data_IF_497052233194
#
_entry.id   IF_497052233194
#
_cell.length_a   1.000
_cell.length_b   1.000
_cell.length_c   1.000
_cell.angle_alpha   90.00
_cell.angle_beta   90.00
_cell.angle_gamma   90.00
#
_symmetry.space_group_name_H-M   'P 1'
#
loop_
_entity.id
_entity.type
_entity.pdbx_description
1 polymer ?
#
# COMPACT_ATOMS: atom_id res chain seq x y z
N UNK A 1 3.80 -10.14 -15.43
CA UNK A 1 3.56 -8.35 -13.76
C UNK A 1 4.48 -9.36 -12.99
N UNK A 2 5.02 -8.40 -12.31
CA UNK A 2 6.40 -8.37 -11.37
C UNK A 2 5.09 -7.14 -10.45
N UNK A 3 5.02 -7.86 -8.97
CA UNK A 3 4.94 -7.37 -8.11
C UNK A 3 5.93 -7.00 -7.82
N UNK A 4 6.44 -5.97 -7.23
CA UNK A 4 7.39 -5.21 -6.39
C UNK A 4 6.84 -5.31 -5.09
N UNK A 5 7.16 -5.55 -3.80
CA UNK A 5 6.50 -5.37 -2.74
C UNK A 5 6.44 -3.87 -2.42
N UNK A 6 5.90 -3.72 -1.17
CA UNK A 6 6.20 -2.40 -0.60
C UNK A 6 7.70 -2.05 -0.48
N UNK A 7 7.77 -0.84 -1.61
CA UNK A 7 9.18 -0.66 -1.69
C UNK A 7 8.86 0.67 -0.57
N UNK A 8 9.42 0.05 0.37
CA UNK A 8 9.64 0.74 1.88
C UNK A 8 10.79 1.88 1.63
N UNK A 9 10.26 3.07 1.42
CA UNK A 9 10.48 4.12 2.09
C UNK A 9 11.49 4.74 2.05
N UNK A 10 12.93 4.13 2.35
CA UNK A 10 13.31 4.15 3.19
C UNK A 10 14.83 3.88 2.95
N UNK A 11 15.40 3.06 1.89
CA UNK A 11 16.39 2.83 1.68
C UNK A 11 16.50 2.57 0.52
N UNK A 12 16.77 3.99 -0.46
CA UNK A 12 17.05 3.97 -1.46
C UNK A 12 18.11 3.06 -2.08
N UNK A 13 19.24 2.70 -2.08
CA UNK A 13 20.06 2.10 -1.54
C UNK A 13 19.71 0.45 -2.29
N UNK A 14 18.91 -0.09 -1.13
CA UNK A 14 18.45 -1.21 -1.00
C UNK A 14 17.51 -1.45 -2.35
N UNK A 15 16.65 -0.53 -2.54
CA UNK A 15 15.66 -0.60 -3.59
C UNK A 15 16.87 -0.52 -5.15
N UNK A 16 17.73 0.26 -5.18
CA UNK A 16 18.10 0.63 -6.33
C UNK A 16 19.23 -1.43 -6.51
N UNK A 17 19.45 -1.31 -5.40
CA UNK A 17 20.10 -3.16 -5.10
C UNK A 17 18.76 -4.15 -5.66
N UNK A 18 17.94 -3.86 -5.73
CA UNK A 18 16.82 -4.61 -6.27
C UNK A 18 16.50 -4.88 -7.58
N UNK A 19 16.75 -3.14 -8.11
CA UNK A 19 16.23 -3.11 -9.52
C UNK A 19 17.34 -3.54 -10.13
N UNK A 20 18.88 -3.50 -10.07
CA UNK A 20 19.89 -3.98 -9.99
C UNK A 20 19.71 -5.22 -10.50
N UNK A 21 19.22 -6.09 -9.60
CA UNK A 21 19.07 -7.65 -9.49
C UNK A 21 18.42 -8.31 -10.51
N UNK A 22 17.20 -7.18 -10.63
CA UNK A 22 15.81 -7.56 -11.29
C UNK A 22 16.56 -6.96 -13.06
N UNK A 23 17.52 -6.31 -13.79
CA UNK A 23 18.03 -5.76 -14.73
C UNK A 23 17.25 -4.98 -15.41
N UNK A 24 16.75 -5.19 -16.69
CA UNK A 24 16.02 -4.19 -17.41
C UNK A 24 14.76 -4.76 -17.83
N UNK A 25 13.98 -5.35 -16.69
CA UNK A 25 12.93 -5.46 -16.18
C UNK A 25 11.96 -4.58 -16.14
N UNK A 26 10.77 -4.78 -16.88
CA UNK A 26 9.66 -4.02 -16.81
C UNK A 26 8.32 -4.63 -16.27
N UNK A 27 7.43 -3.82 -16.47
CA UNK A 27 6.13 -3.85 -15.92
C UNK A 27 6.11 -4.54 -14.44
N UNK A 28 6.44 -3.64 -13.50
CA UNK A 28 6.53 -3.18 -12.32
C UNK A 28 5.21 -2.93 -11.52
N UNK A 29 4.88 -3.41 -10.54
CA UNK A 29 3.49 -3.11 -9.55
C UNK A 29 3.74 -2.82 -8.51
N UNK A 30 3.98 -1.58 -8.07
CA UNK A 30 4.13 -1.35 -6.17
C UNK A 30 3.02 -1.42 -5.62
N UNK A 31 3.02 -1.90 -4.62
CA UNK A 31 1.62 -1.95 -3.42
C UNK A 31 1.72 -0.67 -2.71
N UNK A 32 1.97 0.20 -3.01
CA UNK A 32 2.24 1.33 -2.00
C UNK A 32 3.46 1.14 -0.98
N UNK A 33 2.69 2.77 -0.59
CA UNK A 33 3.96 3.19 0.89
C UNK A 33 4.66 3.18 0.22
N UNK A 34 5.41 4.10 -0.66
CA UNK A 34 6.68 4.73 -1.41
C UNK A 34 7.21 5.58 -0.83
N UNK A 35 6.38 6.43 0.46
CA UNK A 35 6.75 7.52 1.13
C UNK A 35 6.83 7.27 2.68
N UNK A 36 7.36 7.91 3.53
CA UNK A 36 7.39 8.07 5.10
C UNK A 36 7.89 7.22 6.04
N UNK A 37 8.65 7.74 6.75
CA UNK A 37 9.23 6.64 7.84
C UNK A 37 10.67 6.03 7.49
N UNK A 38 11.11 6.17 6.49
CA UNK A 38 12.69 6.10 6.12
C UNK A 38 13.14 7.28 5.53
N UNK A 39 14.77 7.43 5.56
CA UNK A 39 15.25 8.90 5.43
C UNK A 39 15.32 9.40 4.04
N UNK A 40 15.15 8.66 3.02
CA UNK A 40 15.23 9.17 1.86
C UNK A 40 13.55 9.42 0.85
N UNK A 41 12.58 9.77 1.25
CA UNK A 41 11.11 9.88 0.90
C UNK A 41 11.25 9.95 0.17
N UNK A 42 11.16 11.19 -0.38
CA UNK A 42 11.38 12.00 -1.58
C UNK A 42 12.46 11.69 -2.73
N UNK A 43 13.59 11.23 -2.34
CA UNK A 43 14.38 10.62 -3.46
C UNK A 43 13.57 9.10 -4.14
N UNK A 44 12.99 8.48 -3.09
CA UNK A 44 12.01 6.99 -3.69
C UNK A 44 11.11 7.68 -4.20
N UNK A 45 10.30 8.40 -4.06
CA UNK A 45 9.28 9.12 -4.52
C UNK A 45 9.49 9.34 -5.96
N UNK A 46 10.57 10.40 -6.35
CA UNK A 46 11.35 10.92 -7.66
C UNK A 46 11.50 9.74 -8.20
N UNK A 47 12.40 8.56 -7.75
CA UNK A 47 12.60 7.10 -8.80
C UNK A 47 11.60 6.40 -9.61
N UNK A 48 10.66 6.06 -7.95
CA UNK A 48 9.10 5.67 -8.69
C UNK A 48 8.75 6.16 -9.59
N UNK A 49 8.31 7.49 -9.46
CA UNK A 49 7.33 8.34 -10.38
C UNK A 49 8.23 8.06 -12.01
N UNK A 50 9.84 8.18 -11.94
CA UNK A 50 10.76 8.43 -13.36
C UNK A 50 10.86 6.79 -13.54
N UNK A 51 10.72 5.80 -12.94
CA UNK A 51 10.46 4.50 -13.46
C UNK A 51 9.21 4.27 -14.15
N UNK A 52 7.77 5.06 -13.65
CA UNK A 52 6.67 4.98 -14.33
C UNK A 52 6.73 5.67 -16.03
N UNK A 53 7.20 6.93 -15.70
CA UNK A 53 7.54 7.40 -16.92
C UNK A 53 8.39 6.96 -17.40
N UNK A 54 9.29 6.18 -17.73
CA UNK A 54 9.64 5.53 -18.24
C UNK A 54 9.32 4.09 -18.86
N UNK A 55 8.24 4.04 -18.46
CA UNK A 55 7.29 3.11 -18.69
C UNK A 55 7.81 1.77 -18.43
N UNK A 56 8.56 1.60 -16.94
CA UNK A 56 9.11 0.14 -16.48
C UNK A 56 7.69 -0.03 -15.24
N UNK A 57 7.29 0.60 -14.88
CA UNK A 57 6.02 0.71 -14.15
C UNK A 57 4.50 0.52 -15.00
N UNK A 58 3.33 -0.62 -14.39
CA UNK A 58 2.84 -0.81 -14.84
C UNK A 58 1.71 0.42 -14.02
N UNK A 59 2.13 -0.10 -12.33
CA UNK A 59 0.88 0.40 -11.80
C UNK A 59 1.91 0.98 -10.31
N UNK A 60 1.32 2.22 -9.51
CA UNK A 60 1.74 2.53 -8.25
C UNK A 60 0.35 2.53 -7.57
N UNK A 61 0.07 1.74 -6.62
CA UNK A 61 -0.42 1.85 -6.10
C UNK A 61 -0.20 2.65 -4.24
N UNK A 62 -1.47 3.13 -4.10
CA UNK A 62 -1.94 4.17 -3.09
C UNK A 62 -1.63 3.53 -1.53
N UNK A 63 -0.98 3.68 -0.77
CA UNK A 63 -0.06 2.87 0.80
C UNK A 63 -1.59 4.29 1.78
N UNK A 64 -1.18 3.45 3.18
CA UNK A 64 -1.55 4.37 3.93
C UNK A 64 -0.46 5.92 4.19
N UNK A 65 0.29 5.76 4.11
CA UNK A 65 1.37 6.81 4.16
C UNK A 65 1.28 7.51 3.26
N UNK A 66 1.56 7.07 2.20
CA UNK A 66 1.17 7.89 1.11
C UNK A 66 0.07 8.87 1.15
N UNK A 67 -1.41 8.10 1.73
CA UNK A 67 -2.28 8.98 1.83
C UNK A 67 -2.19 9.78 2.84
N UNK A 68 -1.52 9.24 3.93
CA UNK A 68 -0.84 10.40 4.95
C UNK A 68 -0.10 11.55 4.38
N UNK A 69 1.16 11.83 3.97
CA UNK A 69 1.36 12.49 3.09
C UNK A 69 -0.04 13.43 1.80
N UNK A 70 -0.55 13.11 1.77
CA UNK A 70 -1.80 13.78 0.67
C UNK A 70 -2.27 14.75 1.91
N UNK A 71 -3.16 13.89 2.87
CA UNK A 71 -3.91 14.24 3.51
C UNK A 71 -2.98 15.76 4.82
N UNK A 72 -1.65 15.75 4.88
CA UNK A 72 -0.92 16.37 5.83
C UNK A 72 -1.35 17.82 4.42
N UNK A 73 -0.56 17.55 3.16
CA UNK A 73 -0.33 18.56 2.14
C UNK A 73 -1.89 19.45 2.08
N UNK A 74 -3.33 18.67 2.03
CA UNK A 74 -4.15 19.02 2.32
C UNK A 74 -4.47 19.95 3.37
N UNK A 75 -3.78 19.94 4.44
CA UNK A 75 -4.25 20.25 6.16
C UNK A 75 -5.39 19.70 6.71
N UNK A 76 -5.41 18.29 5.94
CA UNK A 76 -6.51 17.29 6.83
C UNK A 76 -5.83 16.45 7.91
N UNK A 77 -4.54 16.41 7.91
CA UNK A 77 -3.54 15.58 8.83
C UNK A 77 -2.59 16.41 9.45
N UNK A 78 -1.61 15.94 10.17
CA UNK A 78 -0.44 16.69 10.89
C UNK A 78 0.38 16.07 10.87
N UNK A 79 1.80 16.63 10.61
CA UNK A 79 2.77 15.97 11.20
C UNK A 79 3.04 15.08 12.20
N UNK A 80 3.47 14.17 12.34
CA UNK A 80 3.87 13.19 13.63
C UNK A 80 5.16 13.47 13.35
N UNK A 81 5.68 12.93 14.85
CA UNK A 81 7.53 13.40 15.68
C UNK A 81 8.39 12.28 14.33
N UNK A 82 7.59 11.35 13.91
CA UNK A 82 8.22 9.76 13.52
C UNK A 82 7.87 10.29 11.65
N UNK A 83 7.06 10.47 11.50
CA UNK A 83 7.30 11.26 10.14
C UNK A 83 8.58 12.35 9.15
N UNK A 84 9.04 11.27 7.71
CA UNK A 84 10.13 11.60 7.25
C UNK A 84 9.48 12.44 5.89
N UNK A 85 7.75 12.85 5.80
CA UNK A 85 7.29 13.47 4.72
C UNK A 85 7.89 14.99 4.55
N UNK A 86 8.43 15.23 5.52
CA UNK A 86 8.62 17.02 5.51
C UNK A 86 9.54 17.84 4.65
N UNK A 87 10.32 16.65 3.69
CA UNK A 87 10.92 17.23 2.83
C UNK A 87 10.60 16.83 1.04
N UNK A 88 9.30 16.42 1.39
CA UNK A 88 8.83 16.40 0.22
C UNK A 88 7.69 17.57 0.08
N UNK A 89 7.30 17.83 1.14
CA UNK A 89 6.18 18.86 1.31
C UNK A 89 6.79 20.48 0.87
N UNK A 90 8.32 20.36 1.72
CA UNK A 90 9.16 21.56 1.21
C UNK A 90 9.71 21.34 -0.42
N UNK A 91 9.76 20.43 -1.17
CA UNK A 91 10.74 20.27 -2.37
C UNK A 91 10.01 21.17 -3.11
N UNK A 92 10.80 21.95 -4.33
CA UNK A 92 10.47 22.33 -5.64
C UNK A 92 9.58 22.19 -6.35
N UNK A 93 9.52 20.94 -6.74
CA UNK A 93 8.85 19.77 -6.99
C UNK A 93 7.34 19.31 -6.44
N UNK A 94 7.02 19.60 -5.42
CA UNK A 94 6.19 18.98 -4.64
C UNK A 94 4.59 18.94 -4.76
N UNK A 95 4.50 20.11 -5.78
CA UNK A 95 3.06 20.27 -6.14
C UNK A 95 2.85 19.25 -6.92
N UNK A 96 3.98 19.00 -8.14
CA UNK A 96 3.85 18.20 -9.14
C UNK A 96 3.92 16.62 -8.50
N UNK A 97 4.74 16.45 -7.49
CA UNK A 97 4.50 15.06 -6.75
C UNK A 97 3.49 14.39 -5.97
N UNK A 98 2.65 15.84 -5.45
CA UNK A 98 1.84 15.64 -4.70
C UNK A 98 0.52 15.45 -5.74
N UNK A 99 0.60 15.77 -6.82
CA UNK A 99 -0.58 16.18 -8.27
C UNK A 99 -0.26 14.61 -8.62
N UNK A 100 0.56 14.15 -8.85
CA UNK A 100 0.93 12.73 -9.23
C UNK A 100 0.46 11.56 -8.68
N UNK A 101 1.24 11.64 -7.12
CA UNK A 101 0.79 10.77 -6.00
C UNK A 101 -0.80 10.92 -6.02
N UNK A 102 -1.53 11.76 -5.73
CA UNK A 102 -3.02 11.36 -5.60
C UNK A 102 -3.84 10.71 -6.52
N UNK A 103 -3.10 10.60 -7.94
CA UNK A 103 -3.50 9.88 -8.99
C UNK A 103 -4.03 8.48 -9.29
N UNK A 104 -2.55 7.87 -8.35
CA UNK A 104 -2.33 6.64 -7.84
C UNK A 104 -3.68 5.73 -7.77
N UNK A 105 -3.63 4.46 -8.46
CA UNK A 105 -4.82 3.61 -7.87
C UNK A 105 -4.82 3.11 -6.58
N UNK A 106 -5.97 2.90 -5.99
CA UNK A 106 -5.47 1.64 -4.75
C UNK A 106 -6.39 0.31 -5.21
N UNK A 107 -6.22 -0.26 -6.32
CA UNK A 107 -6.16 -1.42 -6.75
C UNK A 107 -5.68 -1.56 -8.28
N UNK A 108 -4.73 -2.99 -8.98
CA UNK A 108 -4.52 -2.78 -9.69
C UNK A 108 -4.70 -4.25 -10.10
N UNK A 109 -5.26 -4.89 -11.42
CA UNK A 109 -5.51 -5.99 -11.68
C UNK A 109 -4.71 -6.75 -13.09
N UNK A 110 -4.55 -7.90 -13.24
CA UNK A 110 -4.06 -9.14 -14.10
C UNK A 110 -4.81 -10.19 -14.43
N UNK A 111 -4.78 -10.54 -15.19
CA UNK A 111 -5.21 -12.13 -15.70
C UNK A 111 -4.73 -12.91 -14.33
N UNK A 112 -3.89 -12.85 -13.97
CA UNK A 112 -3.60 -14.03 -12.68
C UNK A 112 -3.55 -13.55 -11.57
N UNK A 113 -3.53 -12.02 -11.08
CA UNK A 113 -3.78 -11.59 -9.70
C UNK A 113 -4.10 -10.00 -9.50
N UNK A 114 -4.97 -9.79 -8.89
CA UNK A 114 -5.25 -8.12 -7.74
C UNK A 114 -3.98 -8.10 -6.95
N UNK A 115 -3.24 -6.22 -7.32
CA UNK A 115 -2.76 -6.22 -6.51
C UNK A 115 -3.17 -4.73 -5.74
N UNK A 116 -2.66 -4.54 -3.96
CA UNK A 116 -3.45 -4.02 -3.11
C UNK A 116 -2.32 -3.56 -2.52
N UNK A 117 -2.94 -2.82 -1.80
CA UNK A 117 -1.73 -1.80 -0.42
C UNK A 117 -2.09 -2.90 0.48
N UNK A 118 -3.17 -3.41 1.32
CA UNK A 118 -3.50 -3.95 2.30
C UNK A 118 -3.93 -5.35 2.66
N UNK A 119 -5.20 -4.98 1.58
CA UNK A 119 -6.26 -6.23 1.35
C UNK A 119 -7.45 -6.46 0.86
N UNK A 120 -8.64 -6.43 0.05
CA UNK A 120 -9.77 -6.34 -0.38
C UNK A 120 -10.73 -6.77 1.03
N UNK A 121 -11.86 -6.32 1.31
CA UNK A 121 -12.59 -6.69 2.81
C UNK A 121 -13.58 -8.41 1.99
N UNK A 122 -13.01 -9.06 2.80
CA UNK A 122 -13.65 -10.71 2.43
C UNK A 122 -15.12 -10.35 1.92
N UNK A 123 -15.99 -9.45 2.50
CA UNK A 123 -16.94 -9.12 2.25
C UNK A 123 -17.38 -8.83 0.88
N UNK A 124 -16.53 -8.38 0.18
CA UNK A 124 -16.77 -7.59 -1.22
C UNK A 124 -16.63 -8.66 -2.40
N UNK A 125 -17.45 -8.65 -3.48
CA UNK A 125 -17.08 -9.21 -4.76
C UNK A 125 -15.92 -8.65 -5.33
N UNK A 126 -15.27 -8.94 -5.91
CA UNK A 126 -13.97 -8.23 -7.11
C UNK A 126 -14.71 -6.92 -7.54
N UNK A 127 -15.91 -7.41 -8.27
CA UNK A 127 -16.63 -6.21 -9.59
C UNK A 127 -17.04 -4.34 -7.83
N UNK A 128 -17.37 -5.36 -6.62
CA UNK A 128 -17.40 -4.64 -5.71
C UNK A 128 -16.14 -3.73 -5.37
N UNK A 129 -14.95 -4.63 -5.40
CA UNK A 129 -14.33 -4.16 -5.08
C UNK A 129 -13.54 -3.06 -6.16
N UNK A 130 -13.60 -3.21 -7.15
CA UNK A 130 -13.11 -2.00 -8.31
C UNK A 130 -13.93 -1.14 -8.31
N UNK A 131 -15.86 -0.95 -7.95
CA UNK A 131 -16.38 0.09 -7.65
C UNK A 131 -15.82 1.37 -6.55
N UNK A 132 -15.70 0.08 -5.54
CA UNK A 132 -14.77 0.85 -4.22
C UNK A 132 -13.52 1.56 -4.48
N UNK A 133 -12.73 1.17 -5.05
CA UNK A 133 -11.51 1.71 -5.85
C UNK A 133 -11.61 2.69 -6.18
N UNK A 134 -12.57 2.80 -7.48
CA UNK A 134 -12.38 3.90 -8.30
C UNK A 134 -13.19 5.14 -7.44
N UNK A 135 -14.06 4.54 -6.96
CA UNK A 135 -15.15 6.18 -6.11
C UNK A 135 -14.24 6.70 -5.72
N UNK A 136 -13.29 6.07 -4.97
CA UNK A 136 -12.08 6.60 -3.74
C UNK A 136 -11.04 7.47 -5.02
N UNK A 137 -10.71 6.71 -6.22
CA UNK A 137 -10.26 7.28 -7.12
C UNK A 137 -10.05 8.31 -7.89
N UNK A 138 -11.43 8.57 -7.91
CA UNK A 138 -11.84 9.78 -8.76
C UNK A 138 -12.74 11.53 -7.15
N UNK A 139 -12.32 10.48 -6.39
CA UNK A 139 -12.69 11.84 -5.72
C UNK A 139 -11.15 12.44 -4.89
N UNK A 140 -9.90 11.81 -5.18
CA UNK A 140 -8.96 11.74 -5.01
C UNK A 140 -8.25 12.69 -6.35
N UNK A 141 -8.63 12.03 -7.71
CA UNK A 141 -8.02 13.00 -8.92
C UNK A 141 -9.35 14.50 -9.27
N UNK A 142 -10.72 14.36 -8.49
CA UNK A 142 -11.00 15.34 -8.70
C UNK A 142 -10.63 17.00 -8.16
N UNK A 143 -11.14 17.91 -8.71
CA UNK A 143 -11.17 19.35 -8.46
C UNK A 143 -10.81 19.40 -7.06
N UNK A 144 -11.41 18.82 -6.36
CA UNK A 144 -11.95 19.09 -4.29
C UNK A 144 -11.19 17.78 -3.70
N UNK A 145 -10.10 17.34 -4.53
CA UNK A 145 -9.48 16.39 -3.56
C UNK A 145 -9.52 16.41 -2.33
N UNK A 146 -9.40 17.36 -1.91
CA UNK A 146 -8.75 18.18 -0.09
C UNK A 146 -9.96 17.43 0.50
N UNK A 147 -10.83 17.68 -0.14
CA UNK A 147 -12.22 17.22 0.83
C UNK A 147 -12.82 15.93 0.95
N UNK A 148 -11.72 14.92 0.02
CA UNK A 148 -11.76 13.63 -0.16
C UNK A 148 -11.05 13.26 1.16
N UNK A 149 -9.99 14.02 1.76
CA UNK A 149 -9.18 13.40 2.56
C UNK A 149 -9.42 13.99 4.17
N UNK A 150 -10.67 14.76 4.14
CA UNK A 150 -11.04 15.63 5.31
C UNK A 150 -11.48 14.62 5.72
N UNK A 151 -11.37 13.96 7.15
CA UNK A 151 -12.17 12.65 7.60
C UNK A 151 -11.40 11.19 6.92
N UNK A 152 -10.50 11.46 6.58
CA UNK A 152 -9.85 10.17 5.92
C UNK A 152 -9.47 9.09 7.44
N UNK A 153 -9.14 9.55 8.31
CA UNK A 153 -8.79 9.44 9.81
C UNK A 153 -10.27 8.78 10.48
N UNK A 154 -9.89 7.29 11.54
CA UNK A 154 -10.95 7.01 11.88
C UNK A 154 -10.77 5.38 11.50
N UNK A 155 -11.65 4.73 12.42
CA UNK A 155 -11.60 3.51 12.31
C UNK A 155 -13.44 2.63 11.35
N UNK A 156 -13.87 3.97 10.90
CA UNK A 156 -15.03 3.24 9.81
C UNK A 156 -15.01 1.81 9.13
N UNK A 157 -15.73 1.22 9.02
CA UNK A 157 -15.65 0.15 8.16
C UNK A 157 -16.72 -0.05 7.50
N UNK A 158 -17.88 0.38 7.65
CA UNK A 158 -19.11 0.46 6.84
C UNK A 158 -19.73 0.86 5.86
N UNK A 159 -19.05 0.33 4.26
CA UNK A 159 -19.33 0.96 2.92
C UNK A 159 -20.76 1.83 3.09
N UNK A 160 -21.67 0.94 3.29
CA UNK A 160 -23.53 1.80 3.47
C UNK A 160 -23.34 2.79 3.60
N UNK A 161 -22.32 3.67 4.85
CA UNK A 161 -22.17 4.60 4.89
C UNK A 161 -22.29 5.93 4.03
N UNK A 162 -22.38 7.34 3.86
CA UNK A 162 -22.11 7.75 3.02
C UNK A 162 -21.06 9.04 3.20
N UNK A 163 -20.64 9.97 2.24
CA UNK A 163 -19.89 10.73 2.10
C UNK A 163 -18.39 10.26 2.71
N UNK A 164 -17.63 11.81 3.58
CA UNK A 164 -16.56 10.88 4.21
C UNK A 164 -16.38 9.48 4.58
N UNK A 165 -17.52 9.36 5.54
CA UNK A 165 -17.13 7.69 6.19
C UNK A 165 -17.55 7.11 5.34
N UNK A 166 -18.02 6.88 4.31
CA UNK A 166 -18.12 5.70 3.47
C UNK A 166 -16.60 5.98 2.88
N UNK A 167 -16.24 6.77 2.49
CA UNK A 167 -14.67 6.76 2.00
C UNK A 167 -13.61 6.30 2.53
N UNK A 168 -14.10 6.66 3.60
CA UNK A 168 -12.81 6.11 4.99
C UNK A 168 -12.98 5.11 5.40
N UNK A 169 -13.75 3.88 5.24
CA UNK A 169 -14.19 2.73 5.29
C UNK A 169 -13.63 1.92 4.16
N UNK A 170 -13.78 2.35 2.24
CA UNK A 170 -13.26 1.96 1.65
C UNK A 170 -11.59 2.05 1.74
N UNK A 171 -10.70 3.37 1.99
CA UNK A 171 -9.65 3.52 1.97
C UNK A 171 -9.21 2.36 3.58
N UNK A 172 -9.83 2.50 4.93
CA UNK A 172 -9.62 1.36 5.42
C UNK A 172 -9.13 -0.09 5.30
N UNK A 173 -10.48 -0.28 4.60
CA UNK A 173 -10.16 -1.96 3.66
C UNK A 173 -8.81 -1.67 3.17
N UNK A 174 -8.64 -0.79 1.66
CA UNK A 174 -7.87 -1.59 0.99
C UNK A 174 -5.98 -1.04 1.27
N UNK A 175 -6.14 -0.59 2.53
CA UNK A 175 -4.46 0.55 3.00
C UNK A 175 -4.35 0.49 4.20
N UNK A 176 -5.55 -0.41 5.17
CA UNK A 176 -5.29 -0.55 6.61
C UNK A 176 -5.60 -1.74 7.37
N UNK A 177 -6.68 -2.39 6.58
CA UNK A 177 -6.96 -3.92 7.09
C UNK A 177 -5.74 -5.10 7.35
N UNK A 178 -5.36 -5.52 8.37
CA UNK A 178 -5.24 -6.93 8.58
C UNK A 178 -5.95 -8.04 8.93
N UNK A 179 -6.40 -7.84 10.03
CA UNK A 179 -7.41 -8.75 10.95
C UNK A 179 -9.15 -8.52 10.33
N UNK A 180 -9.90 -9.75 10.23
CA UNK A 180 -11.45 -9.68 10.93
C UNK A 180 -11.70 -10.85 11.74
N UNK A 181 -12.81 -9.77 12.11
CA UNK A 181 -13.47 -11.02 13.74
C UNK A 181 -14.25 -11.86 12.97
N UNK A 182 -14.67 -12.58 13.94
CA UNK A 182 -15.50 -13.93 13.30
C UNK A 182 -16.24 -13.78 12.95
N UNK A 183 -17.28 -12.50 12.79
CA UNK A 183 -18.36 -12.23 11.84
C UNK A 183 -18.35 -11.24 10.36
N UNK A 184 -16.70 -11.01 10.43
CA UNK A 184 -16.37 -10.58 9.45
C UNK A 184 -15.76 -9.43 9.22
N UNK A 185 -16.39 -8.77 9.99
CA UNK A 185 -16.03 -6.95 10.46
C UNK A 185 -14.30 -6.96 10.91
N UNK A 186 -14.20 -6.00 9.69
CA UNK A 186 -12.78 -5.71 9.86
C UNK A 186 -12.02 -5.16 11.16
N UNK A 187 -11.23 -5.66 11.57
CA UNK A 187 -10.27 -5.18 12.94
C UNK A 187 -9.10 -4.33 12.60
N UNK A 188 -8.80 -2.85 12.79
CA UNK A 188 -8.04 -1.97 12.22
C UNK A 188 -7.16 -1.60 13.59
N UNK A 189 -7.06 -2.21 14.55
CA UNK A 189 -5.80 -1.64 15.65
C UNK A 189 -5.14 -2.96 16.04
N UNK A 190 -5.27 -4.11 15.77
CA UNK A 190 -4.47 -5.37 15.87
C UNK A 190 -3.17 -5.20 14.89
N UNK A 191 -2.25 -4.68 15.39
CA UNK A 191 -0.97 -4.51 14.31
C UNK A 191 0.27 -5.74 14.23
N UNK A 192 0.45 -6.96 15.43
CA UNK A 192 0.90 -8.17 15.54
C UNK A 192 0.94 -8.95 14.40
N UNK A 193 1.39 -10.06 14.68
CA UNK A 193 1.75 -11.23 14.02
C UNK A 193 0.16 -12.27 14.26
N UNK A 194 0.10 -12.94 13.58
CA UNK A 194 -0.96 -13.92 13.96
C UNK A 194 -1.10 -15.01 15.32
N UNK A 195 0.27 -15.04 15.53
CA UNK A 195 1.19 -15.70 16.70
C UNK A 195 0.39 -15.49 17.62
N UNK A 196 0.59 -13.72 17.76
CA UNK A 196 0.22 -12.92 18.65
C UNK A 196 -0.89 -12.19 18.65
N UNK A 197 -1.88 -12.78 17.99
CA UNK A 197 -3.48 -12.39 18.01
C UNK A 197 -4.11 -13.46 17.27
N UNK A 198 -4.39 -14.73 18.36
CA UNK A 198 -4.81 -15.70 18.34
C UNK A 198 -6.61 -15.88 17.61
N UNK A 199 -7.25 -14.38 18.51
CA UNK A 199 -8.19 -14.82 19.12
C UNK A 199 -8.90 -13.79 17.37
N UNK A 200 -7.66 -13.65 16.39
CA UNK A 200 -7.94 -12.59 15.56
C UNK A 200 -7.79 -13.43 13.63
N UNK A 201 -8.50 -13.25 12.98
CA UNK A 201 -8.30 -14.01 11.68
C UNK A 201 -7.98 -12.82 10.79
N UNK A 202 -6.49 -13.37 10.34
CA UNK A 202 -6.21 -12.81 8.62
C UNK A 202 -6.97 -12.85 7.88
N UNK A 203 -7.53 -11.67 7.11
CA UNK A 203 -8.49 -11.32 6.60
C UNK A 203 -8.34 -12.27 5.40
N UNK A 204 -7.22 -12.71 4.98
CA UNK A 204 -7.15 -14.11 3.62
C UNK A 204 -7.62 -15.00 4.15
N UNK A 205 -7.65 -15.45 5.69
CA UNK A 205 -8.22 -16.80 6.09
C UNK A 205 -9.63 -16.94 6.49
N UNK A 206 -10.34 -15.06 6.16
CA UNK A 206 -11.88 -15.40 6.23
C UNK A 206 -12.20 -15.88 4.62
N UNK A 207 -13.47 -16.81 4.60
CA UNK A 207 -14.04 -16.97 3.14
C UNK A 207 -14.31 -15.66 2.49
N UNK A 208 -13.69 -15.68 0.85
CA UNK A 208 -13.84 -14.80 0.40
C UNK A 208 -15.03 -15.05 -0.63
N UNK A 209 -15.03 -13.42 -1.38
CA UNK A 209 -16.44 -14.30 -2.67
C UNK A 209 -15.92 -14.09 -3.79
N UNK A 210 -14.27 -14.21 -3.94
CA UNK A 210 -13.77 -14.19 -5.25
C UNK A 210 -12.71 -14.88 -5.16
N UNK A 211 -12.30 -15.96 -6.00
CA UNK A 211 -10.89 -16.50 -6.63
C UNK A 211 -9.73 -16.21 -7.00
N UNK A 212 -9.41 -14.69 -7.08
CA UNK A 212 -8.33 -14.41 -7.77
C UNK A 212 -6.94 -14.25 -6.93
N UNK A 213 -5.82 -14.72 -7.18
CA UNK A 213 -4.66 -14.55 -6.11
C UNK A 213 -4.62 -13.29 -5.78
N UNK A 214 -4.44 -12.56 -4.65
CA UNK A 214 -4.42 -11.09 -4.24
C UNK A 214 -3.11 -11.10 -4.13
N UNK A 215 -2.11 -10.35 -4.33
CA UNK A 215 -0.56 -9.42 -3.88
C UNK A 215 -0.88 -8.22 -3.04
N UNK A 216 -0.50 -8.59 -1.98
CA UNK A 216 -0.18 -7.05 -0.87
C UNK A 216 1.22 -7.04 0.17
N UNK A 217 1.05 -5.94 0.66
CA UNK A 217 2.11 -5.23 1.55
C UNK A 217 1.81 -5.13 2.76
N UNK A 218 1.89 -3.69 3.16
CA UNK A 218 1.45 -3.16 4.41
C UNK A 218 1.33 -3.97 5.73
N UNK A 219 1.25 -5.13 5.79
CA UNK A 219 1.41 -6.21 7.24
C UNK A 219 3.15 -6.67 7.55
N UNK A 220 3.70 -5.41 7.54
CA UNK A 220 5.56 -6.17 8.19
C UNK A 220 6.14 -7.13 9.07
N UNK A 221 4.75 -7.69 10.08
CA UNK A 221 5.00 -8.38 11.15
C UNK A 221 4.28 -9.46 10.47
N UNK A 222 3.89 -9.89 9.66
CA UNK A 222 3.31 -10.66 8.59
C UNK A 222 4.87 -11.56 7.98
N UNK A 223 5.53 -10.68 7.73
CA UNK A 223 6.46 -11.63 6.87
C UNK A 223 5.90 -11.74 5.08
N UNK A 224 6.67 -12.59 4.72
CA UNK A 224 6.68 -13.39 3.35
C UNK A 224 5.16 -14.12 3.63
N UNK A 225 4.36 -14.38 2.62
CA UNK A 225 3.28 -15.19 2.23
C UNK A 225 3.27 -15.53 0.90
N UNK A 226 3.37 -17.27 1.12
CA UNK A 226 3.18 -17.79 -0.68
C UNK A 226 2.34 -18.68 -0.26
N UNK A 227 1.07 -17.95 -0.63
CA UNK A 227 0.10 -19.20 -0.85
C UNK A 227 -0.39 -19.19 -2.29
N UNK A 228 -1.72 -20.10 -2.60
CA UNK A 228 -2.32 -20.15 -4.10
C UNK A 228 -3.13 -19.15 -4.48
N UNK A 229 -3.72 -18.21 -2.92
CA UNK A 229 -4.70 -17.73 -3.44
C UNK A 229 -4.42 -16.05 -3.18
N UNK A 230 -2.92 -16.13 -1.93
CA UNK A 230 -2.44 -14.95 -1.35
C UNK A 230 -0.70 -14.81 -1.47
N UNK A 231 -0.31 -13.85 -1.72
CA UNK A 231 0.97 -13.37 -1.62
C UNK A 231 1.31 -11.90 -1.47
N UNK A 232 1.93 -12.28 0.24
CA UNK A 232 2.16 -10.83 0.92
C UNK A 232 3.73 -10.50 1.31
N UNK A 233 4.00 -9.17 0.31
CA UNK A 233 5.49 -9.19 -0.28
C UNK A 233 6.06 -8.00 1.36
N UNK A 234 5.56 -7.70 2.13
CA UNK A 234 6.13 -6.82 3.20
C UNK A 234 7.01 -7.49 4.06
N UNK A 235 8.35 -7.67 3.82
CA UNK A 235 9.08 -9.01 4.60
C UNK A 235 10.00 -7.60 5.07
N UNK A 236 9.41 -6.30 5.88
CA UNK A 236 9.90 -5.61 7.27
C UNK A 236 11.33 -5.16 6.36
N UNK A 237 11.49 -4.38 5.66
CA UNK A 237 12.76 -3.40 4.95
C UNK A 237 13.52 -2.45 6.25
N UNK A 238 12.24 -2.01 6.89
CA UNK A 238 12.27 -0.63 7.85
C UNK A 238 12.80 -1.04 9.21
N UNK A 239 12.98 -2.88 9.07
CA UNK A 239 13.07 -3.25 10.36
C UNK A 239 14.63 -3.82 10.43
N UNK A 240 14.86 -4.25 9.37
CA UNK A 240 16.08 -4.80 9.10
C UNK A 240 15.99 -6.06 8.54
N UNK A 241 14.79 -6.08 7.54
CA UNK A 241 14.43 -7.29 7.23
C UNK A 241 14.78 -7.57 5.46
N UNK A 242 13.87 -7.55 4.87
CA UNK A 242 14.32 -7.00 3.45
C UNK A 242 13.07 -6.50 2.25
N UNK A 243 13.27 -5.82 1.27
CA UNK A 243 12.41 -5.69 0.06
C UNK A 243 12.43 -6.99 -0.87
N UNK A 244 11.13 -7.10 -1.19
CA UNK A 244 10.67 -8.37 -1.86
C UNK A 244 10.04 -7.90 -2.78
N UNK A 245 10.82 -8.44 -4.20
CA UNK A 245 10.01 -8.96 -5.17
C UNK A 245 9.45 -9.89 -5.77
N UNK A 246 8.30 -10.19 -6.24
CA UNK A 246 7.80 -11.09 -7.02
C UNK A 246 7.39 -11.48 -8.06
N UNK A 247 7.73 -12.59 -8.86
CA UNK A 247 7.59 -12.42 -10.61
C UNK A 247 6.59 -13.72 -10.58
N UNK A 248 5.25 -12.68 -11.38
CA UNK A 248 4.08 -13.68 -11.56
C UNK A 248 4.09 -14.29 -12.65
N UNK A 249 3.52 -15.10 -13.30
CA UNK A 249 3.44 -16.23 -12.71
C UNK A 249 3.66 -17.27 -12.10
N UNK A 250 5.26 -17.41 -11.86
CA UNK A 250 5.83 -18.48 -11.48
C UNK A 250 6.91 -18.27 -9.94
N UNK A 251 5.80 -17.25 -9.57
CA UNK A 251 6.17 -16.98 -8.01
C UNK A 251 7.69 -16.79 -7.92
N UNK A 252 8.75 -16.62 -8.68
CA UNK A 252 10.15 -16.35 -8.45
C UNK A 252 10.29 -14.89 -7.55
N UNK A 253 10.89 -15.28 -6.68
CA UNK A 253 11.67 -14.28 -5.42
C UNK A 253 13.05 -13.77 -6.09
N UNK A 254 13.05 -12.08 -5.49
CA UNK A 254 14.07 -11.77 -5.36
C UNK A 254 14.12 -10.60 -3.64
N UNK A 255 15.15 -10.66 -3.14
CA UNK A 255 15.32 -9.99 -2.02
C UNK A 255 16.48 -8.75 -1.65
N UNK A 256 16.44 -8.16 -1.85
CA UNK A 256 17.64 -6.70 -0.76
C UNK A 256 17.39 -6.80 0.40
N UNK A 257 18.21 -7.20 1.11
CA UNK A 257 18.79 -6.98 2.63
C UNK A 257 18.97 -5.56 2.83
N UNK A 258 17.44 -5.11 4.07
CA UNK A 258 17.62 -3.78 4.34
C UNK A 258 18.83 -3.29 5.53
N UNK A 259 19.19 -2.65 5.90
CA UNK A 259 19.31 -2.24 7.36
C UNK A 259 18.46 -1.76 8.32
N UNK A 260 18.84 -1.93 9.35
CA UNK A 260 17.53 -1.41 10.37
C UNK A 260 17.41 -0.45 10.42
N UNK A 261 16.60 0.45 10.49
CA UNK A 261 16.21 2.05 10.67
C UNK A 261 15.43 2.17 11.68
N UNK A 262 14.40 1.31 11.88
CA UNK A 262 13.38 1.70 13.51
C UNK A 262 13.72 0.01 13.86
N UNK A 263 12.76 0.25 14.93
CA UNK A 263 12.45 -0.91 15.87
C UNK A 263 10.53 -0.84 15.78
N UNK A 264 9.81 -2.00 15.41
CA UNK A 264 8.47 -1.96 15.12
C UNK A 264 7.85 -2.17 16.49
N UNK A 265 6.64 -1.08 16.57
CA UNK A 265 6.08 -0.43 17.41
C UNK A 265 4.97 -1.26 17.73
#
# INVERSE_FOLDING_TARGET
SRGLGDVYKRQLESFEELLDMLGDVSDFVFVGDIVNRGPASLQTLRRVKALEESGRCRAVLLGNHDLHLLAVAAGAGKLHRTDTIGEILKASDADELLDWLRRRPLMYETDEAVFVHAGISPAWTLLQARDYADEVCEALRGKHWEKALQGMYGDETKTDARGPARLRAILNAFTRMRYVKKDGTLELKAKMSPKETPDLLPWFDYPRRFDKTVVFGHWSTLGLVMRPETIAIDTGCLWGGALTCVRLPDRRLWQAICPQWATPC
#
